data_IF_464887158741
#
_entry.id   IF_464887158741
#
_cell.length_a   1.000
_cell.length_b   1.000
_cell.length_c   1.000
_cell.angle_alpha   90.00
_cell.angle_beta   90.00
_cell.angle_gamma   90.00
#
_symmetry.space_group_name_H-M   'P 1'
#
loop_
_entity.id
_entity.type
_entity.pdbx_description
1 polymer ?
#
# COMPACT_ATOMS: atom_id res chain seq x y z
N UNK A 1 -8.20 -40.67 -2.26
CA UNK A 1 -7.25 -40.16 -1.55
C UNK A 1 -7.20 -38.27 -2.18
N UNK A 2 -7.02 -37.50 -1.35
CA UNK A 2 -6.55 -36.71 -1.57
C UNK A 2 -7.13 -34.83 -1.78
N UNK A 3 -8.28 -35.15 -2.87
CA UNK A 3 -8.92 -33.79 -3.19
C UNK A 3 -9.63 -32.73 -1.81
N UNK A 4 -9.65 -33.43 -0.43
CA UNK A 4 -10.05 -32.47 0.27
C UNK A 4 -8.90 -31.65 1.08
N UNK A 5 -7.35 -32.15 1.24
CA UNK A 5 -6.58 -31.22 1.77
C UNK A 5 -5.64 -30.34 1.17
N UNK A 6 -6.22 -30.50 -0.36
CA UNK A 6 -5.79 -29.31 -1.05
C UNK A 6 -6.47 -28.04 -1.10
N UNK A 7 -7.97 -28.14 -0.90
CA UNK A 7 -8.59 -27.10 -0.85
C UNK A 7 -8.46 -26.41 0.83
N UNK A 8 -8.47 -27.57 2.12
CA UNK A 8 -8.52 -26.70 3.14
C UNK A 8 -7.29 -25.93 3.25
N UNK A 9 -5.98 -26.46 2.82
CA UNK A 9 -4.81 -25.23 2.36
C UNK A 9 -4.80 -23.80 2.15
N UNK A 10 -5.71 -24.30 0.42
CA UNK A 10 -5.91 -22.38 -0.03
C UNK A 10 -6.72 -21.58 0.82
N UNK A 11 -7.59 -22.16 1.44
CA UNK A 11 -9.17 -21.73 1.93
C UNK A 11 -7.89 -21.09 3.45
N UNK A 12 -7.64 -21.80 3.82
CA UNK A 12 -6.79 -21.37 5.55
C UNK A 12 -5.79 -20.46 4.88
N UNK A 13 -4.92 -20.02 4.40
CA UNK A 13 -4.18 -19.14 3.96
C UNK A 13 -5.24 -17.91 3.68
N UNK A 14 -6.14 -18.13 2.45
CA UNK A 14 -7.40 -17.25 2.49
C UNK A 14 -7.72 -16.60 3.69
N UNK A 15 -7.91 -17.28 4.74
CA UNK A 15 -8.82 -16.66 5.74
C UNK A 15 -7.73 -16.08 7.19
N UNK A 16 -6.49 -16.24 6.81
CA UNK A 16 -5.61 -15.62 7.91
C UNK A 16 -4.20 -14.73 6.68
N UNK A 17 -5.13 -14.12 5.55
CA UNK A 17 -4.40 -12.98 5.20
C UNK A 17 -5.91 -12.63 4.93
N UNK A 18 -7.23 -12.72 5.12
CA UNK A 18 -8.33 -11.87 5.08
C UNK A 18 -8.50 -10.24 5.18
N UNK A 19 -7.65 -9.60 6.19
CA UNK A 19 -8.33 -8.85 6.40
C UNK A 19 -7.18 -7.23 6.28
N UNK A 20 -6.34 -7.79 5.31
CA UNK A 20 -5.64 -6.35 4.77
C UNK A 20 -5.05 -6.94 3.60
N UNK A 21 -6.31 -6.54 2.10
CA UNK A 21 -5.84 -6.51 0.89
C UNK A 21 -5.53 -5.17 0.19
N UNK A 22 -5.61 -4.34 0.99
CA UNK A 22 -4.87 -2.68 0.24
C UNK A 22 -3.86 -2.61 1.19
N UNK A 23 -2.66 -1.96 0.08
CA UNK A 23 -2.01 -1.10 0.71
C UNK A 23 -1.88 0.52 -0.13
N UNK A 24 -1.92 1.14 1.25
CA UNK A 24 -2.37 2.52 1.18
C UNK A 24 -0.82 3.48 1.07
N UNK A 25 -0.25 4.39 0.37
CA UNK A 25 0.42 5.09 0.64
C UNK A 25 -0.08 6.72 1.18
N UNK A 26 0.52 6.97 2.70
CA UNK A 26 0.28 8.17 3.13
C UNK A 26 0.83 9.43 2.26
N UNK A 27 0.42 10.58 2.17
CA UNK A 27 0.63 11.24 1.58
C UNK A 27 0.47 12.85 2.15
N UNK A 28 1.17 14.03 1.60
CA UNK A 28 0.58 15.14 1.66
C UNK A 28 1.56 16.13 0.36
N UNK A 29 0.48 17.39 0.14
CA UNK A 29 0.84 18.13 -0.68
C UNK A 29 2.63 19.31 0.12
N UNK A 30 3.18 19.46 -0.71
CA UNK A 30 4.47 20.03 -0.14
C UNK A 30 3.17 21.61 -0.33
N UNK A 31 3.76 22.45 0.80
CA UNK A 31 3.31 23.96 1.01
C UNK A 31 3.23 24.48 -0.66
N UNK A 32 3.79 24.99 -1.72
CA UNK A 32 3.41 25.32 -2.54
C UNK A 32 2.77 24.31 -3.55
N UNK A 33 2.39 23.80 -3.28
CA UNK A 33 1.41 22.29 -4.02
C UNK A 33 1.77 21.80 -5.33
N UNK A 34 3.15 22.15 -5.54
CA UNK A 34 3.76 21.30 -6.83
C UNK A 34 4.53 19.94 -6.75
N UNK A 35 4.20 19.21 -5.12
CA UNK A 35 4.73 17.95 -5.39
C UNK A 35 4.50 17.04 -3.54
N UNK A 36 4.38 15.91 -3.93
CA UNK A 36 3.92 15.60 -2.80
C UNK A 36 4.94 15.16 -1.44
N UNK A 37 4.89 15.27 -0.04
CA UNK A 37 5.81 14.72 0.73
C UNK A 37 5.00 13.58 0.79
N UNK A 38 5.64 12.47 1.47
CA UNK A 38 5.70 10.85 1.32
C UNK A 38 5.48 10.91 2.83
N UNK A 39 4.43 10.62 3.75
CA UNK A 39 4.62 10.39 5.07
C UNK A 39 4.55 8.73 5.98
N UNK A 40 4.30 7.55 4.78
CA UNK A 40 4.35 6.29 5.00
C UNK A 40 3.64 5.28 4.22
N UNK A 41 3.19 4.20 4.72
CA UNK A 41 2.61 3.49 3.69
C UNK A 41 1.60 2.93 5.37
N UNK A 42 0.33 2.11 4.73
CA UNK A 42 -0.48 1.78 5.75
C UNK A 42 -1.35 0.39 5.02
N UNK A 43 -1.69 -0.47 5.97
CA UNK A 43 -2.86 -1.46 5.64
C UNK A 43 -4.22 -1.12 5.63
N UNK A 44 -4.51 -1.25 4.68
CA UNK A 44 -6.04 -1.00 4.19
C UNK A 44 -6.87 -2.31 4.45
N UNK A 45 -8.35 -2.11 4.91
CA UNK A 45 -9.69 -2.32 4.83
C UNK A 45 -9.68 -3.46 3.36
N UNK A 46 -10.61 -4.54 3.23
CA UNK A 46 -11.01 -5.86 2.46
C UNK A 46 -11.76 -4.88 0.89
N UNK A 47 -12.22 -3.63 1.26
CA UNK A 47 -13.01 -2.97 0.66
C UNK A 47 -12.74 -1.68 -0.13
N UNK A 48 -11.76 -1.09 0.88
CA UNK A 48 -11.31 0.52 0.36
C UNK A 48 -11.00 0.76 -0.43
N UNK A 49 -11.83 1.25 -1.59
CA UNK A 49 -11.17 1.87 -2.60
C UNK A 49 -10.64 3.10 -2.51
N UNK A 50 -9.93 3.69 -3.97
CA UNK A 50 -10.08 4.79 -4.29
C UNK A 50 -10.95 5.99 -3.91
N UNK A 51 -12.17 5.62 -4.30
CA UNK A 51 -13.23 6.37 -3.85
C UNK A 51 -13.39 6.82 -2.32
N UNK A 52 -13.92 5.74 -1.36
CA UNK A 52 -13.79 5.29 -0.12
C UNK A 52 -13.07 6.85 0.81
N UNK A 53 -11.44 6.28 -0.04
CA UNK A 53 -10.39 7.18 0.59
C UNK A 53 -10.36 8.94 0.26
N UNK A 54 -11.16 9.18 -1.02
CA UNK A 54 -11.38 10.35 -1.31
C UNK A 54 -12.61 10.69 -0.47
N UNK A 55 -13.53 10.04 0.03
CA UNK A 55 -14.48 10.88 0.71
C UNK A 55 -14.23 10.81 2.31
N UNK A 56 -13.37 10.08 2.64
CA UNK A 56 -12.78 9.65 4.27
C UNK A 56 -11.55 10.94 4.47
N UNK A 57 -10.93 11.21 2.96
CA UNK A 57 -9.95 12.00 3.17
C UNK A 57 -10.14 13.80 1.80
N UNK A 58 -11.30 14.34 2.19
CA UNK A 58 -11.51 15.23 1.41
C UNK A 58 -10.80 16.22 0.75
N UNK A 59 -11.33 16.74 -0.17
CA UNK A 59 -10.03 17.67 -0.93
C UNK A 59 -9.40 18.59 -0.17
N UNK A 60 -9.78 19.14 0.97
CA UNK A 60 -9.41 20.02 1.60
C UNK A 60 -8.45 19.79 2.55
N UNK A 61 -8.40 18.28 3.39
CA UNK A 61 -7.48 18.01 4.17
C UNK A 61 -5.88 17.53 3.49
N UNK A 62 -5.24 18.24 3.80
CA UNK A 62 -3.59 18.52 4.33
C UNK A 62 -2.87 16.95 3.83
N UNK A 63 -3.49 16.59 4.63
CA UNK A 63 -3.05 14.64 4.26
C UNK A 63 -3.88 13.66 3.56
N UNK A 64 -3.48 13.35 2.79
CA UNK A 64 -4.22 12.57 1.24
C UNK A 64 -3.77 11.02 1.59
N UNK A 65 -4.48 9.83 1.82
CA UNK A 65 -4.65 8.66 0.99
C UNK A 65 -4.64 7.74 0.01
N UNK A 66 -3.64 7.51 -0.82
CA UNK A 66 -4.05 7.02 -1.82
C UNK A 66 -3.95 5.43 -2.19
N UNK A 67 -4.60 4.12 -2.30
CA UNK A 67 -4.42 3.40 -2.59
C UNK A 67 -3.19 2.85 -3.63
N UNK A 68 -2.17 2.09 -3.06
CA UNK A 68 -1.22 2.19 -4.12
C UNK A 68 -1.36 0.53 -4.68
N UNK A 69 -1.53 -0.53 -4.17
CA UNK A 69 -2.07 -1.89 -4.56
C UNK A 69 -2.27 -2.96 -3.69
N UNK A 70 -3.25 -4.03 -4.17
CA UNK A 70 -4.29 -4.71 -3.35
C UNK A 70 -2.79 -5.87 -2.71
N UNK A 71 -3.14 -6.14 -1.73
CA UNK A 71 -2.22 -7.10 -1.15
C UNK A 71 -2.30 -8.53 -1.52
N UNK A 72 -3.09 -9.10 -2.29
CA UNK A 72 -3.31 -10.12 -3.42
C UNK A 72 -1.74 -10.06 -4.38
N UNK A 73 -1.31 -8.56 -4.69
CA UNK A 73 -0.42 -8.83 -5.96
C UNK A 73 0.51 -8.84 -5.66
N UNK A 74 0.78 -9.22 -4.31
CA UNK A 74 1.50 -9.06 -3.41
C UNK A 74 2.11 -11.01 -2.98
N UNK A 75 0.77 -11.36 -2.45
CA UNK A 75 0.77 -12.72 -1.51
C UNK A 75 1.35 -13.88 -2.07
N UNK A 76 2.23 -13.76 -3.47
CA UNK A 76 2.85 -14.77 -4.03
C UNK A 76 3.82 -14.84 -4.48
N UNK A 77 4.66 -13.24 -3.49
CA UNK A 77 5.83 -12.78 -3.39
C UNK A 77 6.74 -12.88 -2.36
N UNK A 78 7.91 -13.11 -2.57
CA UNK A 78 8.88 -12.85 -1.29
C UNK A 78 8.81 -11.65 -0.73
N UNK A 79 10.03 -11.87 0.88
CA UNK A 79 9.88 -10.21 1.29
C UNK A 79 10.38 -9.20 0.46
N UNK A 80 11.48 -9.46 -0.45
CA UNK A 80 12.22 -8.80 -1.03
C UNK A 80 11.73 -8.07 -2.39
N UNK A 81 11.20 -9.31 -3.02
CA UNK A 81 10.23 -8.74 -4.39
C UNK A 81 8.83 -8.09 -3.93
N UNK A 82 8.10 -8.05 -2.46
CA UNK A 82 6.81 -7.29 -1.84
C UNK A 82 8.14 -5.40 -1.69
N UNK A 83 9.02 -5.60 -1.23
CA UNK A 83 9.77 -4.23 -1.02
C UNK A 83 10.00 -3.72 -2.52
N UNK A 84 10.79 -4.58 -3.24
CA UNK A 84 11.12 -3.31 -4.85
C UNK A 84 9.75 -3.66 -5.82
N UNK A 85 8.66 -4.02 -5.52
CA UNK A 85 6.92 -3.92 -6.41
C UNK A 85 6.92 -2.75 -5.66
N UNK A 86 6.60 -2.39 -4.07
CA UNK A 86 6.04 -1.02 -3.72
C UNK A 86 7.30 -0.06 -3.92
N UNK A 87 8.25 0.01 -4.07
CA UNK A 87 9.08 0.69 -4.27
C UNK A 87 9.47 1.31 -5.68
N UNK A 88 8.94 0.52 -6.82
CA UNK A 88 8.86 0.80 -7.40
C UNK A 88 7.64 1.40 -7.98
N UNK A 89 6.23 0.82 -7.53
CA UNK A 89 5.03 1.98 -7.62
C UNK A 89 5.46 3.48 -7.38
N UNK A 90 5.75 3.60 -5.50
CA UNK A 90 6.19 4.62 -5.45
C UNK A 90 7.36 5.70 -6.12
N UNK A 91 8.40 5.33 -6.34
CA UNK A 91 9.19 5.63 -7.61
C UNK A 91 8.98 5.91 -8.64
N UNK A 92 7.68 5.21 -9.17
CA UNK A 92 6.66 5.04 -10.78
C UNK A 92 6.69 6.71 -10.96
N UNK A 93 6.24 6.61 -12.29
CA UNK A 93 6.09 8.23 -12.77
C UNK A 93 4.55 8.31 -12.52
N UNK A 94 4.43 9.89 -11.61
CA UNK A 94 2.75 10.06 -11.08
C UNK A 94 2.63 10.53 -10.25
N UNK A 95 3.95 10.80 -9.02
CA UNK A 95 4.15 10.89 -7.83
C UNK A 95 4.54 12.51 -7.41
N UNK A 96 5.42 12.88 -8.54
CA UNK A 96 6.04 14.31 -8.53
C UNK A 96 6.77 14.28 -6.78
N UNK A 97 7.03 13.34 -6.39
CA UNK A 97 7.43 13.41 -4.98
C UNK A 97 8.75 15.02 -4.77
N UNK A 98 8.40 15.12 -3.41
CA UNK A 98 9.81 16.21 -2.79
C UNK A 98 10.15 15.75 -2.08
N UNK A 99 11.54 14.74 -2.87
CA UNK A 99 12.34 13.77 -1.37
C UNK A 99 13.17 14.43 -0.28
N UNK A 100 13.11 15.67 -0.47
CA UNK A 100 13.69 16.49 0.79
C UNK A 100 12.89 16.28 1.40
N UNK A 101 11.57 16.71 1.84
CA UNK A 101 10.89 16.60 2.71
C UNK A 101 10.02 15.36 3.00
N UNK A 102 10.05 14.00 1.82
CA UNK A 102 9.71 12.81 2.04
C UNK A 102 10.22 12.22 3.43
N UNK A 103 9.85 11.28 3.98
CA UNK A 103 10.32 10.16 4.49
C UNK A 103 10.71 9.16 3.98
N UNK A 104 11.61 8.60 4.07
CA UNK A 104 12.61 7.93 3.58
C UNK A 104 11.81 6.53 3.06
N UNK A 105 11.93 6.41 1.88
CA UNK A 105 11.06 5.08 1.19
C UNK A 105 11.34 3.71 1.72
N UNK A 106 12.86 3.35 1.74
CA UNK A 106 13.63 2.19 2.09
C UNK A 106 13.37 1.60 3.33
N UNK A 107 13.09 2.70 4.35
CA UNK A 107 13.01 2.46 6.04
C UNK A 107 11.77 2.19 6.36
N UNK A 108 10.61 3.13 5.57
CA UNK A 108 8.81 2.85 5.97
C UNK A 108 8.98 1.38 5.18
N UNK A 109 9.15 1.20 4.30
CA UNK A 109 8.72 -0.50 3.05
C UNK A 109 9.46 -0.97 4.24
N UNK A 110 10.72 -1.31 4.30
CA UNK A 110 11.08 -2.54 5.02
C UNK A 110 10.53 -2.41 6.51
N UNK A 111 10.02 -1.64 7.32
CA UNK A 111 9.35 -1.94 8.06
C UNK A 111 7.57 -2.27 7.69
N UNK A 112 7.13 -1.84 6.87
CA UNK A 112 5.97 -2.29 6.18
C UNK A 112 6.01 -3.93 6.26
N UNK A 113 6.65 -4.38 4.97
CA UNK A 113 6.99 -5.70 4.64
C UNK A 113 7.91 -6.60 5.56
N UNK A 114 7.11 -6.77 7.38
CA UNK A 114 7.93 -6.65 7.81
C UNK A 114 8.17 -8.59 8.09
#
# INVERSE_FOLDING_TARGET
>A
MDNNMIKNNLESNYKENSMVKAILVKWKWNEEHTGRRFLGLRYGGSAETQYDLNVRYPIGSNEKVTLLLHADQLANLTKEEKRDKIMSLLVGHGWKWDFKNSKDFQTEISKFVK
#
